data_IF_291875173890
#
_entry.id   IF_291875173890
#
_cell.length_a   1.000
_cell.length_b   1.000
_cell.length_c   1.000
_cell.angle_alpha   90.00
_cell.angle_beta   90.00
_cell.angle_gamma   90.00
#
_symmetry.space_group_name_H-M   'P 1'
#
loop_
_entity.id
_entity.type
_entity.pdbx_description
1 polymer ?
#
# COMPACT_ATOMS: atom_id res chain seq x y z
N UNK A 1 -1.35 9.27 21.34
CA UNK A 1 -0.17 8.69 20.38
C UNK A 1 0.68 9.83 20.04
N UNK A 2 1.99 9.68 20.36
CA UNK A 2 2.74 9.87 18.80
C UNK A 2 2.71 9.75 17.42
N UNK A 3 2.32 10.92 16.81
CA UNK A 3 2.27 10.21 15.49
C UNK A 3 3.72 9.90 14.56
N UNK A 4 3.40 8.82 13.92
CA UNK A 4 4.72 8.19 13.24
C UNK A 4 5.17 9.18 12.06
N UNK A 5 6.52 8.99 11.97
CA UNK A 5 7.40 9.83 10.94
C UNK A 5 6.25 9.34 9.55
N UNK A 6 5.87 8.17 9.48
CA UNK A 6 5.41 7.75 8.25
C UNK A 6 4.59 8.15 7.64
N UNK A 7 3.25 7.99 8.90
CA UNK A 7 2.15 8.86 9.07
C UNK A 7 1.95 10.64 8.49
N UNK A 8 2.95 11.08 8.94
CA UNK A 8 3.13 12.70 8.68
C UNK A 8 3.58 12.71 7.25
N UNK A 9 4.31 11.96 6.54
CA UNK A 9 4.55 11.75 5.22
C UNK A 9 3.66 11.11 4.77
N UNK A 10 3.00 10.23 4.96
CA UNK A 10 1.49 10.50 3.85
C UNK A 10 0.19 10.93 3.90
N UNK A 11 0.07 11.69 4.62
CA UNK A 11 -0.77 12.76 5.01
C UNK A 11 -0.43 13.93 4.33
N UNK A 12 0.96 14.41 4.33
CA UNK A 12 1.85 15.52 3.39
C UNK A 12 1.37 15.04 2.03
N UNK A 13 1.75 14.16 1.65
CA UNK A 13 1.45 13.71 0.01
C UNK A 13 -0.42 13.50 -0.16
N UNK A 14 -1.16 13.24 0.69
CA UNK A 14 -2.71 12.96 0.16
C UNK A 14 -3.07 14.48 0.29
N UNK A 15 -2.05 15.23 1.00
CA UNK A 15 -2.57 16.85 1.17
C UNK A 15 -2.07 17.66 -0.53
N UNK A 16 -1.43 17.04 -0.90
CA UNK A 16 -0.56 17.43 -1.46
C UNK A 16 -1.11 17.01 -3.18
N UNK A 17 -1.94 15.97 -3.05
CA UNK A 17 -2.23 15.03 -4.54
C UNK A 17 -3.80 15.95 -4.47
N UNK A 18 -4.38 16.23 -3.18
CA UNK A 18 -5.38 16.89 -4.04
C UNK A 18 -5.56 18.22 -3.71
N UNK A 19 -3.86 19.27 -3.57
CA UNK A 19 -3.39 20.51 -3.99
C UNK A 19 -3.58 20.41 -5.78
N UNK A 20 -2.80 19.48 -5.85
CA UNK A 20 -2.86 19.62 -7.64
C UNK A 20 -4.04 19.14 -8.21
N UNK A 21 -5.01 17.65 -7.65
CA UNK A 21 -6.29 17.87 -8.37
C UNK A 21 -7.18 19.04 -8.14
N UNK A 22 -7.04 20.16 -7.49
CA UNK A 22 -7.64 21.05 -7.26
C UNK A 22 -7.31 22.27 -8.22
N UNK A 23 -5.88 22.60 -8.40
CA UNK A 23 -5.30 23.06 -9.83
C UNK A 23 -5.59 22.93 -10.86
N UNK A 24 -5.91 21.73 -11.33
CA UNK A 24 -6.10 20.92 -12.55
C UNK A 24 -7.06 22.03 -13.67
N UNK A 25 -6.99 21.79 -14.65
CA UNK A 25 -7.75 22.43 -15.99
C UNK A 25 -9.47 21.36 -15.51
N UNK A 26 -10.64 22.10 -15.52
CA UNK A 26 -11.85 21.21 -15.29
C UNK A 26 -12.03 20.65 -16.41
N UNK A 27 -11.45 20.81 -17.43
CA UNK A 27 -11.42 20.09 -18.86
C UNK A 27 -10.73 18.77 -19.10
N UNK A 28 -10.03 19.00 -18.44
CA UNK A 28 -8.60 17.71 -18.02
C UNK A 28 -9.54 16.77 -16.69
N UNK A 29 -10.27 17.30 -15.94
CA UNK A 29 -10.90 16.58 -14.63
C UNK A 29 -12.31 16.25 -15.40
N UNK A 30 -12.62 17.23 -16.14
CA UNK A 30 -14.23 16.67 -16.43
C UNK A 30 -14.06 15.14 -17.47
N UNK A 31 -12.96 15.01 -18.18
CA UNK A 31 -12.65 14.11 -19.30
C UNK A 31 -12.10 12.86 -18.72
N UNK A 32 -11.88 12.57 -17.13
CA UNK A 32 -11.57 11.63 -16.25
C UNK A 32 -12.70 10.39 -16.29
N UNK A 33 -12.24 9.18 -16.36
CA UNK A 33 -13.72 7.74 -16.09
C UNK A 33 -14.08 8.14 -15.00
N UNK A 34 -13.58 8.98 -13.70
CA UNK A 34 -14.10 8.71 -12.65
C UNK A 34 -13.52 10.34 -11.92
N UNK A 35 -14.97 11.29 -11.60
CA UNK A 35 -14.34 12.17 -11.11
C UNK A 35 -14.00 12.16 -9.45
N UNK A 36 -13.03 13.60 -9.20
CA UNK A 36 -12.12 13.88 -8.43
C UNK A 36 -13.58 13.44 -6.79
N UNK A 37 -14.74 14.48 -7.07
CA UNK A 37 -16.00 14.23 -6.13
C UNK A 37 -16.08 12.55 -5.26
N UNK A 38 -16.22 11.51 -6.59
CA UNK A 38 -16.97 9.94 -6.66
C UNK A 38 -15.45 9.56 -5.88
N UNK A 39 -14.23 9.88 -5.87
CA UNK A 39 -12.85 9.69 -5.38
C UNK A 39 -13.47 9.74 -3.91
N UNK A 40 -13.34 10.63 -3.82
CA UNK A 40 -13.45 11.38 -2.55
C UNK A 40 -14.59 10.68 -1.47
N UNK A 41 -15.82 10.99 -2.33
CA UNK A 41 -17.17 10.02 -1.97
C UNK A 41 -16.83 8.47 -1.36
N UNK A 42 -15.81 8.00 -2.27
CA UNK A 42 -15.61 6.27 -2.02
C UNK A 42 -14.43 5.99 -0.69
N UNK A 43 -13.04 7.55 -0.81
CA UNK A 43 -12.49 7.09 0.28
C UNK A 43 -13.12 7.03 1.69
N UNK A 44 -13.95 8.17 1.37
CA UNK A 44 -14.84 8.76 2.93
C UNK A 44 -15.90 6.53 3.13
N UNK A 45 -16.17 6.35 2.12
CA UNK A 45 -16.86 5.11 2.40
C UNK A 45 -16.32 4.13 2.98
N UNK A 46 -15.23 4.32 2.75
CA UNK A 46 -14.38 2.90 3.65
C UNK A 46 -14.51 2.98 5.24
N UNK A 47 -14.78 1.66 5.76
CA UNK A 47 -15.13 1.80 7.09
C UNK A 47 -13.37 1.45 7.41
N UNK A 48 -13.17 2.41 8.46
CA UNK A 48 -11.15 2.54 8.92
C UNK A 48 -11.49 1.75 9.80
N UNK A 49 -12.42 1.63 10.86
CA UNK A 49 -12.25 0.95 12.45
C UNK A 49 -11.95 -0.40 12.26
N UNK A 50 -13.19 -1.22 10.93
CA UNK A 50 -13.14 -2.65 10.74
C UNK A 50 -11.81 -2.95 9.96
N UNK A 51 -11.44 -2.24 9.16
CA UNK A 51 -10.37 -2.84 8.87
C UNK A 51 -8.86 -2.52 9.59
N UNK A 52 -8.91 -1.39 10.44
CA UNK A 52 -8.09 -1.66 11.27
C UNK A 52 -8.13 -2.40 11.59
N UNK A 53 -9.10 -3.08 12.72
CA UNK A 53 -9.32 -3.69 13.43
C UNK A 53 -9.01 -5.44 12.91
N UNK A 54 -9.25 -5.64 11.43
CA UNK A 54 -8.79 -6.80 10.89
C UNK A 54 -6.99 -6.89 11.03
N UNK A 55 -6.82 -6.02 10.11
CA UNK A 55 -5.38 -5.71 9.68
C UNK A 55 -4.26 -5.95 10.68
N UNK A 56 -5.07 -5.21 11.83
CA UNK A 56 -4.00 -5.22 13.14
C UNK A 56 -4.38 -6.79 13.89
N UNK A 57 -4.97 -7.31 13.53
CA UNK A 57 -5.21 -8.93 13.71
C UNK A 57 -4.40 -9.98 13.63
N UNK A 58 -4.48 -9.30 11.66
CA UNK A 58 -4.10 -10.09 10.75
C UNK A 58 -2.22 -10.43 11.15
N UNK A 59 -1.66 -8.99 11.72
CA UNK A 59 -0.70 -8.68 11.68
C UNK A 59 -0.08 -9.59 13.19
N UNK A 60 -0.76 -9.09 14.26
CA UNK A 60 -0.78 -10.06 15.55
C UNK A 60 -0.22 -11.44 14.88
N UNK A 61 -1.47 -12.36 14.20
CA UNK A 61 -1.19 -13.23 14.31
C UNK A 61 -0.01 -13.67 13.47
N UNK A 62 0.84 -12.96 12.64
CA UNK A 62 1.66 -13.37 11.82
C UNK A 62 2.74 -13.03 12.70
N UNK A 63 2.93 -11.71 13.83
CA UNK A 63 4.07 -11.81 14.81
C UNK A 63 4.59 -12.61 15.89
N UNK A 64 3.17 -13.58 16.12
CA UNK A 64 2.75 -14.59 17.21
C UNK A 64 3.06 -15.40 16.41
N UNK A 65 3.14 -15.79 15.28
CA UNK A 65 3.68 -17.07 14.50
C UNK A 65 5.16 -17.11 14.18
N UNK A 66 5.65 -15.74 13.97
CA UNK A 66 7.04 -15.48 14.17
C UNK A 66 7.82 -15.52 15.37
N UNK A 67 7.11 -15.27 16.32
CA UNK A 67 7.77 -15.46 18.03
C UNK A 67 7.62 -16.97 18.26
N UNK A 68 6.68 -17.45 17.91
CA UNK A 68 6.60 -19.22 17.99
C UNK A 68 7.86 -19.74 17.20
N UNK A 69 8.50 -19.48 16.88
CA UNK A 69 9.70 -20.16 15.67
C UNK A 69 10.83 -20.51 16.62
N UNK A 70 11.73 -21.34 16.83
CA UNK A 70 12.83 -21.10 17.28
C UNK A 70 14.26 -20.39 16.62
N UNK A 71 13.90 -20.06 15.46
CA UNK A 71 14.79 -19.29 14.38
C UNK A 71 14.48 -17.74 14.53
N UNK A 72 15.46 -17.06 14.73
CA UNK A 72 14.88 -15.44 14.78
C UNK A 72 14.94 -15.09 13.27
N UNK A 73 13.59 -14.22 13.02
CA UNK A 73 13.21 -13.48 11.70
C UNK A 73 13.34 -12.35 11.94
N UNK A 74 14.19 -11.57 10.91
CA UNK A 74 14.41 -9.69 11.66
C UNK A 74 14.28 -9.01 10.52
N UNK A 75 13.42 -9.68 9.13
CA UNK A 75 12.47 -9.20 8.70
C UNK A 75 11.36 -9.91 7.89
N UNK A 76 10.10 -8.43 8.07
CA UNK A 76 8.80 -9.43 7.14
C UNK A 76 8.44 -8.53 5.45
N UNK A 77 8.32 -8.89 5.16
CA UNK A 77 8.14 -8.76 3.48
C UNK A 77 6.45 -9.17 2.77
N UNK A 78 5.57 -8.05 3.04
CA UNK A 78 4.23 -8.41 1.94
C UNK A 78 3.92 -8.19 1.02
N UNK A 79 4.06 -8.78 0.15
CA UNK A 79 4.04 -8.85 -1.65
C UNK A 79 2.89 -8.76 -1.85
N UNK A 80 1.96 -7.95 -2.07
CA UNK A 80 0.62 -7.77 -2.99
C UNK A 80 0.69 -7.66 -4.46
N UNK A 81 0.57 -8.62 -5.27
CA UNK A 81 0.69 -8.90 -6.61
C UNK A 81 -0.76 -8.67 -7.03
N UNK A 82 -1.22 -8.10 -7.85
CA UNK A 82 -2.79 -7.23 -8.25
C UNK A 82 -2.56 -7.75 -9.47
N UNK A 83 -3.95 -9.01 -9.15
CA UNK A 83 -3.91 -9.89 -10.72
C UNK A 83 -5.57 -9.86 -10.60
N UNK A 84 -5.55 -9.40 -11.83
CA UNK A 84 -7.61 -8.86 -12.59
C UNK A 84 -8.33 -10.59 -12.23
N UNK A 85 -7.49 -11.58 -12.16
CA UNK A 85 -8.73 -12.23 -12.18
C UNK A 85 -8.48 -13.32 -10.21
N UNK A 86 -8.01 -12.18 -9.75
CA UNK A 86 -7.39 -12.85 -8.04
C UNK A 86 -8.61 -11.60 -7.30
N UNK A 87 -10.00 -12.54 -7.50
CA UNK A 87 -10.35 -11.42 -6.82
C UNK A 87 -10.27 -11.23 -5.04
N UNK A 88 -9.40 -12.12 -4.14
CA UNK A 88 -8.96 -11.99 -3.45
C UNK A 88 -8.14 -11.36 -3.15
N UNK A 89 -7.33 -10.90 -3.86
CA UNK A 89 -6.30 -10.20 -3.80
C UNK A 89 -5.34 -9.56 -2.56
N UNK A 90 -4.96 -10.67 -2.29
CA UNK A 90 -4.26 -10.29 -0.64
C UNK A 90 -2.82 -10.02 -1.26
N UNK A 91 -2.54 -9.57 0.50
CA UNK A 91 -0.68 -9.96 0.32
C UNK A 91 0.12 -10.72 0.80
N UNK A 92 0.56 -11.46 0.34
CA UNK A 92 1.06 -12.55 0.87
C UNK A 92 2.52 -12.49 1.84
N UNK A 93 2.82 -12.54 2.95
CA UNK A 93 3.76 -12.30 3.84
C UNK A 93 4.65 -13.17 3.66
N UNK A 94 5.82 -13.11 4.01
CA UNK A 94 6.91 -14.04 4.27
C UNK A 94 7.99 -13.10 5.18
N UNK A 95 8.15 -14.20 5.89
CA UNK A 95 9.41 -13.78 7.11
C UNK A 95 10.95 -14.27 6.63
N UNK A 96 12.06 -13.76 7.22
CA UNK A 96 13.47 -13.71 6.71
C UNK A 96 14.25 -13.93 7.57
N UNK A 97 14.92 -14.42 7.86
CA UNK A 97 15.98 -15.08 9.10
C UNK A 97 16.97 -13.57 8.95
N UNK A 98 17.45 -13.18 7.57
CA UNK A 98 18.39 -11.73 7.81
C UNK A 98 17.82 -10.77 6.62
N UNK A 99 17.87 -9.92 6.70
CA UNK A 99 18.22 -8.77 5.90
C UNK A 99 18.86 -7.79 5.89
N UNK A 100 19.54 -7.53 5.05
CA UNK A 100 20.68 -6.52 4.34
C UNK A 100 19.72 -5.17 4.21
N UNK A 101 20.62 -4.11 5.40
CA UNK A 101 19.85 -3.18 5.37
C UNK A 101 19.99 -1.80 4.31
N UNK A 102 19.71 -2.01 3.17
CA UNK A 102 19.85 -0.96 2.05
C UNK A 102 18.66 -0.66 1.71
N UNK A 103 17.66 0.21 2.33
CA UNK A 103 17.25 1.28 1.61
C UNK A 103 16.50 2.78 2.43
N UNK A 104 16.76 4.00 2.26
CA UNK A 104 16.58 5.27 2.73
C UNK A 104 15.54 5.09 1.38
N UNK A 105 13.85 4.94 1.83
CA UNK A 105 13.15 5.82 0.84
C UNK A 105 12.86 7.04 1.29
N UNK A 106 13.06 7.48 -0.21
CA UNK A 106 13.33 9.11 -0.44
C UNK A 106 11.78 9.23 -0.65
N UNK A 107 11.24 9.73 0.52
CA UNK A 107 9.80 10.28 0.78
C UNK A 107 9.73 11.34 0.22
N UNK A 108 10.56 11.87 -0.46
CA UNK A 108 10.81 13.52 -0.91
C UNK A 108 9.85 13.58 -2.61
N UNK A 109 10.08 12.65 -2.98
CA UNK A 109 10.22 12.83 -4.37
C UNK A 109 8.79 11.92 -4.90
N UNK A 110 7.61 12.49 -5.40
CA UNK A 110 6.68 12.50 -5.62
C UNK A 110 6.37 11.41 -6.67
N UNK A 111 5.24 10.99 -7.71
CA UNK A 111 4.77 10.25 -8.14
C UNK A 111 5.74 9.57 -9.87
N UNK A 112 6.18 10.40 -10.15
CA UNK A 112 7.32 10.65 -11.03
C UNK A 112 8.26 9.99 -11.18
N UNK A 113 9.03 9.43 -10.09
CA UNK A 113 10.07 8.28 -10.61
C UNK A 113 10.26 7.47 -9.58
N UNK A 114 10.16 6.40 -9.85
CA UNK A 114 10.19 4.95 -9.13
C UNK A 114 10.24 5.38 -7.77
N UNK A 115 8.83 4.56 -7.53
CA UNK A 115 8.64 3.44 -6.53
C UNK A 115 9.16 2.04 -6.77
N UNK A 116 9.98 2.17 -8.06
CA UNK A 116 10.78 0.70 -8.47
C UNK A 116 11.57 0.62 -7.55
N UNK A 117 11.62 -0.02 -6.93
CA UNK A 117 13.55 -0.16 -6.34
C UNK A 117 14.00 -0.65 -7.37
N UNK A 118 14.87 -0.19 -7.87
CA UNK A 118 15.88 -1.11 -8.83
C UNK A 118 15.82 -2.66 -7.87
N UNK A 119 16.07 -3.94 -8.61
CA UNK A 119 16.63 -4.50 -8.00
C UNK A 119 18.15 -4.81 -6.89
N UNK A 120 18.87 -3.84 -7.59
CA UNK A 120 19.90 -3.57 -7.25
C UNK A 120 20.18 -2.83 -5.54
N UNK A 121 19.01 -2.07 -5.50
CA UNK A 121 18.52 -0.82 -4.53
C UNK A 121 17.39 -1.62 -3.63
N UNK A 122 17.45 -3.29 -3.38
CA UNK A 122 16.22 -4.10 -2.47
C UNK A 122 17.05 -4.21 -0.99
N UNK A 123 16.69 -4.53 -0.15
CA UNK A 123 17.43 -4.97 0.47
C UNK A 123 17.19 -6.95 0.11
N UNK A 124 18.64 -6.75 0.37
CA UNK A 124 18.80 -8.53 0.31
C UNK A 124 18.10 -9.21 1.35
N UNK A 125 17.01 -10.15 1.06
CA UNK A 125 16.21 -10.94 2.38
C UNK A 125 17.46 -12.65 2.26
N UNK A 126 17.16 -12.94 3.24
CA UNK A 126 18.17 -13.94 2.78
C UNK A 126 17.70 -14.92 4.37
N UNK A 127 17.80 -16.58 3.72
CA UNK A 127 17.55 -17.67 4.87
C UNK A 127 16.29 -18.37 4.00
N UNK A 128 15.71 -19.56 5.05
CA UNK A 128 14.69 -20.10 5.11
C UNK A 128 13.23 -19.77 5.27
N UNK A 129 12.87 -18.74 4.21
CA UNK A 129 11.48 -18.16 3.78
C UNK A 129 10.06 -18.77 4.84
N UNK A 130 9.55 -18.05 5.95
CA UNK A 130 8.54 -18.74 6.81
C UNK A 130 7.71 -17.69 6.24
N UNK A 131 6.69 -18.47 5.44
CA UNK A 131 4.87 -18.12 4.90
C UNK A 131 3.88 -17.63 6.24
N UNK A 132 3.70 -16.43 6.13
CA UNK A 132 2.76 -15.65 6.68
C UNK A 132 1.68 -15.98 6.40
N UNK A 133 0.91 -15.26 7.44
CA UNK A 133 -1.01 -15.50 7.24
C UNK A 133 -0.61 -14.07 5.88
N UNK A 134 -1.77 -14.15 4.88
CA UNK A 134 -1.95 -13.09 4.06
C UNK A 134 -2.69 -11.56 4.69
N UNK A 135 -1.81 -10.14 4.60
CA UNK A 135 -2.96 -9.60 4.60
C UNK A 135 -3.86 -9.13 3.08
N UNK A 136 -5.38 -8.51 4.31
CA UNK A 136 -6.58 -8.59 3.48
C UNK A 136 -6.65 -6.74 2.81
N UNK A 137 -5.22 -6.45 2.00
CA UNK A 137 -5.02 -5.55 1.42
C UNK A 137 -6.34 -5.40 0.23
N UNK A 138 -7.12 -5.99 -0.02
CA UNK A 138 -8.12 -5.99 -1.16
C UNK A 138 -9.28 -5.44 -0.58
N UNK A 139 -9.49 -5.14 1.04
CA UNK A 139 -10.73 -4.25 1.91
C UNK A 139 -10.44 -3.01 1.33
N UNK A 140 -9.55 -2.16 0.84
CA UNK A 140 -9.75 -0.61 0.83
C UNK A 140 -9.19 -0.79 -0.95
N UNK A 141 -8.45 -1.85 -1.60
CA UNK A 141 -8.27 -1.91 -2.58
C UNK A 141 -9.06 -1.83 -3.69
N UNK A 142 -10.25 -3.14 -3.67
CA UNK A 142 -11.96 -3.04 -4.44
C UNK A 142 -12.37 -1.82 -4.13
N UNK A 143 -12.23 -1.03 -3.15
CA UNK A 143 -13.31 0.22 -3.86
C UNK A 143 -12.75 1.19 -5.11
N UNK A 144 -11.45 1.20 -5.53
CA UNK A 144 -10.96 1.73 -6.49
C UNK A 144 -10.51 0.60 -8.10
N UNK A 145 -10.34 -0.78 -7.84
CA UNK A 145 -10.25 -1.73 -8.93
C UNK A 145 -11.88 -1.94 -9.15
N UNK A 146 -12.54 -2.07 -7.92
CA UNK A 146 -13.94 -2.56 -8.51
C UNK A 146 -14.29 -1.77 -9.15
N UNK A 147 -14.56 -0.28 -8.85
CA UNK A 147 -14.99 0.21 -9.94
C UNK A 147 -14.28 0.54 -11.50
N UNK A 148 -13.19 0.63 -11.43
CA UNK A 148 -12.35 0.98 -12.46
C UNK A 148 -13.15 -0.38 -13.34
N UNK A 149 -12.87 -1.53 -13.07
CA UNK A 149 -13.23 -3.00 -13.65
C UNK A 149 -14.98 -2.70 -14.28
N UNK A 150 -15.62 -2.43 -13.34
CA UNK A 150 -17.29 -2.11 -13.88
C UNK A 150 -17.20 -1.17 -14.89
N UNK A 151 -16.47 -0.08 -14.67
CA UNK A 151 -16.20 1.14 -15.82
C UNK A 151 -15.90 0.55 -17.18
N UNK A 152 -15.02 -0.21 -16.93
CA UNK A 152 -13.48 -0.93 -18.09
C UNK A 152 -14.64 -2.06 -18.77
N UNK A 153 -15.95 -2.37 -18.60
CA UNK A 153 -16.74 -3.08 -19.81
C UNK A 153 -17.71 -2.07 -20.59
N UNK A 154 -17.42 -1.01 -20.52
CA UNK A 154 -17.99 0.11 -21.37
C UNK A 154 -17.08 0.07 -22.59
N UNK A 155 -16.94 -0.09 -23.89
CA UNK A 155 -16.44 -0.45 -25.06
C UNK A 155 -15.94 0.88 -25.44
N UNK A 156 -15.76 2.31 -24.53
CA UNK A 156 -15.53 3.38 -25.29
C UNK A 156 -14.55 3.94 -24.73
N UNK A 157 -14.07 3.21 -24.10
CA UNK A 157 -12.62 3.76 -22.96
C UNK A 157 -11.09 3.37 -23.74
N UNK A 158 -9.94 4.09 -23.96
CA UNK A 158 -9.36 3.18 -24.56
C UNK A 158 -8.36 3.06 -23.61
N UNK A 159 -6.81 2.13 -23.96
CA UNK A 159 -6.15 2.44 -23.13
C UNK A 159 -5.42 3.38 -22.41
N UNK A 160 -5.24 4.61 -23.28
CA UNK A 160 -4.54 5.83 -23.35
C UNK A 160 -5.23 6.41 -21.46
N UNK A 161 -6.46 6.13 -21.44
CA UNK A 161 -7.00 6.89 -20.34
C UNK A 161 -6.49 6.42 -19.35
N UNK A 162 -5.97 5.44 -18.72
CA UNK A 162 -5.16 4.97 -17.70
C UNK A 162 -3.76 5.22 -17.45
N UNK A 163 -2.91 5.94 -18.33
CA UNK A 163 -1.97 6.91 -18.31
C UNK A 163 -2.04 8.15 -17.51
N UNK A 164 -3.47 8.62 -17.86
CA UNK A 164 -3.60 9.66 -16.89
C UNK A 164 -2.62 10.04 -15.97
N UNK A 165 -2.53 11.32 -15.69
CA UNK A 165 -1.41 11.38 -14.66
C UNK A 165 -2.42 11.85 -13.40
N UNK A 166 -3.72 11.89 -13.52
CA UNK A 166 -4.84 12.21 -12.46
C UNK A 166 -5.34 11.07 -11.75
N UNK A 167 -5.42 9.87 -12.70
CA UNK A 167 -6.02 8.90 -12.84
C UNK A 167 -4.89 7.81 -11.73
N UNK A 168 -3.89 8.31 -11.90
CA UNK A 168 -2.45 7.30 -11.01
C UNK A 168 -2.32 8.47 -9.59
N UNK A 169 -2.89 9.81 -9.96
CA UNK A 169 -2.75 10.25 -8.27
C UNK A 169 -4.41 9.54 -7.45
N UNK A 170 -5.22 9.44 -8.02
CA UNK A 170 -6.58 8.79 -7.74
C UNK A 170 -6.37 7.40 -7.05
N UNK A 171 -5.14 6.26 -7.82
CA UNK A 171 -5.09 4.62 -7.56
C UNK A 171 -3.79 5.02 -6.06
N UNK A 172 -3.35 6.31 -6.42
CA UNK A 172 -1.96 7.00 -5.18
C UNK A 172 -3.09 7.07 -4.00
N UNK A 173 -4.72 7.26 -3.89
CA UNK A 173 -4.77 8.33 -3.07
C UNK A 173 -5.81 6.95 -1.58
N UNK A 174 -5.89 5.55 -2.53
CA UNK A 174 -6.20 4.44 -2.39
C UNK A 174 -5.13 3.84 -1.24
N UNK A 175 -4.21 3.92 -2.19
CA UNK A 175 -2.70 2.88 -1.50
C UNK A 175 -2.01 4.04 -0.48
N UNK A 176 -2.46 5.23 -0.65
CA UNK A 176 -2.03 6.16 1.12
C UNK A 176 -3.44 5.72 2.10
N UNK A 177 -4.43 5.42 1.49
CA UNK A 177 -4.88 4.99 2.53
C UNK A 177 -5.06 3.73 3.28
N UNK A 178 -4.82 2.62 2.38
CA UNK A 178 -4.64 1.46 2.97
C UNK A 178 -3.17 1.60 3.84
N UNK A 179 -2.39 2.17 3.38
CA UNK A 179 -1.08 2.34 3.75
C UNK A 179 -1.08 3.03 5.53
N UNK A 180 -1.69 4.52 5.70
CA UNK A 180 -2.50 4.89 7.03
C UNK A 180 -2.95 3.85 7.91
N UNK A 181 -3.48 3.64 7.43
CA UNK A 181 -4.50 2.32 8.04
C UNK A 181 -3.24 1.04 8.71
N UNK A 182 -2.01 0.54 7.89
CA UNK A 182 -1.36 -0.30 8.21
C UNK A 182 -0.59 0.32 9.37
N UNK A 183 -0.36 1.44 9.21
CA UNK A 183 0.94 2.59 10.21
C UNK A 183 0.36 2.10 11.61
N UNK A 184 -0.60 2.48 11.51
CA UNK A 184 -1.71 2.38 12.61
C UNK A 184 -1.85 1.23 12.95
N UNK A 185 -2.37 -0.03 12.35
CA UNK A 185 -2.62 -1.33 12.86
C UNK A 185 -0.63 -1.68 13.32
N UNK A 186 0.43 -1.90 12.18
CA UNK A 186 1.59 -1.71 13.01
C UNK A 186 2.14 -1.00 14.41
N UNK A 187 1.39 -0.34 14.72
CA UNK A 187 1.93 0.73 15.70
C UNK A 187 0.48 0.18 16.97
N UNK A 188 0.15 -0.28 16.83
CA UNK A 188 -1.25 -1.31 18.04
C UNK A 188 -0.72 -2.31 18.49
N UNK A 189 0.26 -2.96 17.27
CA UNK A 189 0.98 -4.57 17.66
C UNK A 189 1.75 -4.47 18.93
N UNK A 190 1.55 -5.59 19.60
CA UNK A 190 2.01 -5.90 20.80
C UNK A 190 2.92 -6.92 20.80
N UNK A 191 3.93 -6.76 21.66
CA UNK A 191 5.26 -7.51 21.79
C UNK A 191 6.32 -7.68 20.98
N UNK A 192 7.00 -8.25 20.29
CA UNK A 192 8.07 -8.41 19.84
C UNK A 192 7.68 -8.33 18.14
N UNK A 193 8.60 -7.45 17.66
CA UNK A 193 8.27 -6.91 16.28
C UNK A 193 9.25 -7.00 15.14
N UNK A 194 9.19 -7.56 14.22
CA UNK A 194 10.77 -7.45 13.91
C UNK A 194 11.65 -6.38 13.16
N UNK A 195 12.96 -6.66 13.13
CA UNK A 195 13.81 -5.12 13.10
C UNK A 195 13.26 -4.35 11.69
N UNK A 196 12.93 -5.35 10.81
CA UNK A 196 12.46 -4.48 9.40
C UNK A 196 10.93 -5.24 8.99
N UNK A 197 10.18 -4.13 8.80
CA UNK A 197 8.94 -4.52 7.92
C UNK A 197 8.45 -3.89 6.82
N UNK A 198 7.86 -4.21 5.61
CA UNK A 198 7.19 -4.03 4.52
C UNK A 198 6.76 -4.29 4.03
N UNK A 199 5.47 -3.75 2.65
CA UNK A 199 5.09 -4.05 2.61
C UNK A 199 4.90 -3.00 0.75
N UNK A 200 5.09 -4.43 0.41
CA UNK A 200 5.20 -4.08 -1.26
C UNK A 200 4.08 -4.36 -1.89
N UNK A 201 3.28 -3.27 -2.79
CA UNK A 201 1.99 -3.01 -3.31
C UNK A 201 2.75 -3.59 -5.06
N UNK A 202 2.29 -3.99 -6.08
CA UNK A 202 2.46 -4.53 -6.79
C UNK A 202 1.22 -4.37 -7.77
N UNK A 203 0.99 -3.17 -8.26
CA UNK A 203 -0.62 -2.96 -9.39
C UNK A 203 -0.32 -3.38 -10.61
N UNK A 204 -1.66 -3.45 -10.99
CA UNK A 204 -1.40 -3.30 -13.33
C UNK A 204 -0.51 -2.33 -13.84
N UNK A 205 -0.60 -1.86 -12.88
CA UNK A 205 0.29 -0.21 -13.73
C UNK A 205 1.28 0.24 -12.96
N UNK A 206 1.43 0.37 -11.69
CA UNK A 206 2.37 0.68 -10.73
C UNK A 206 3.09 0.11 -9.25
N UNK A 207 3.87 0.05 -9.14
CA UNK A 207 4.48 -0.90 -7.47
C UNK A 207 4.89 0.56 -6.85
N UNK A 208 4.13 0.34 -5.53
CA UNK A 208 4.17 1.49 -4.24
C UNK A 208 4.91 0.32 -3.12
N UNK A 209 5.88 0.53 -2.62
CA UNK A 209 6.65 0.08 -1.70
C UNK A 209 6.80 0.45 -0.60
N UNK A 210 5.46 0.07 0.67
CA UNK A 210 5.77 0.95 1.56
C UNK A 210 6.58 0.35 3.01
N UNK A 211 7.90 0.66 3.58
CA UNK A 211 8.70 0.28 4.12
C UNK A 211 8.52 0.61 5.82
N UNK A 212 8.55 -0.14 6.82
CA UNK A 212 8.49 0.11 8.66
C UNK A 212 9.63 -0.23 8.93
N UNK A 213 10.78 0.79 9.08
CA UNK A 213 11.91 0.23 9.93
C UNK A 213 11.47 0.53 11.58
N UNK A 214 11.51 -0.74 12.27
CA UNK A 214 11.29 -0.93 13.58
C UNK A 214 12.66 -0.03 14.34
N UNK A 215 12.49 1.05 14.43
CA UNK A 215 13.87 1.65 15.05
C UNK A 215 14.00 1.09 16.81
N UNK A 216 14.69 0.16 16.99
CA UNK A 216 15.05 0.31 18.58
C UNK A 216 15.78 1.02 18.97
#
# INVERSE_FOLDING_TARGET
MVKSKMLSKIEARNKNIWEQINKADSEIIDSLLVSSADVQKKLNEIDDEAILNQITKELQESFDQISSQSKTYEAVNYEWRYDSYDLENRAIGNAYEKCTYNFLSNSDTGPDNNWIVLDSDKPVLTGEPLYLKSLSAYLVMKFWYGELLAENQKPEYEADDYDNPYMLMFDELFKLKFFSLLDTAYSNITGVKPGYFCVALFGHWYSGIQEYISQS
#
